data_IF_449466254018
#
_entry.id   IF_449466254018
#
_cell.length_a   1.000
_cell.length_b   1.000
_cell.length_c   1.000
_cell.angle_alpha   90.00
_cell.angle_beta   90.00
_cell.angle_gamma   90.00
#
_symmetry.space_group_name_H-M   'P 1'
#
loop_
_entity.id
_entity.type
_entity.pdbx_description
1 polymer ?
#
# COMPACT_ATOMS: atom_id res chain seq x y z
N UNK A 1 -8.48 11.95 -13.80
CA UNK A 1 -8.29 11.88 -12.34
C UNK A 1 -7.05 10.78 -11.85
N UNK A 2 -6.51 11.17 -10.87
CA UNK A 2 -5.13 10.56 -10.41
C UNK A 2 -5.79 9.74 -9.25
N UNK A 3 -4.72 8.49 -9.55
CA UNK A 3 -5.47 7.18 -8.54
C UNK A 3 -4.48 6.70 -7.87
N UNK A 4 -4.94 7.34 -6.13
CA UNK A 4 -3.43 6.55 -4.86
C UNK A 4 -3.25 5.44 -5.12
N UNK A 5 -2.07 5.47 -4.89
CA UNK A 5 -1.16 4.35 -5.06
C UNK A 5 -0.13 4.07 -3.65
N UNK A 6 -0.06 2.51 -3.35
CA UNK A 6 0.91 2.43 -2.20
C UNK A 6 1.98 2.75 -2.49
N UNK A 7 2.57 2.73 -1.50
CA UNK A 7 4.26 2.57 -1.46
C UNK A 7 4.69 1.75 -2.24
N UNK A 8 3.93 0.27 -2.09
CA UNK A 8 4.83 -1.19 -3.00
C UNK A 8 4.34 -0.82 -4.34
N UNK A 9 3.37 -0.13 -4.81
CA UNK A 9 2.78 -0.06 -5.94
C UNK A 9 3.27 0.92 -6.96
N UNK A 10 4.22 2.04 -5.81
CA UNK A 10 5.45 3.21 -6.45
C UNK A 10 6.40 2.77 -6.67
N UNK A 11 6.99 1.73 -5.90
CA UNK A 11 8.17 1.28 -5.77
C UNK A 11 7.84 -0.27 -7.19
N UNK A 12 7.00 -0.21 -7.51
CA UNK A 12 6.88 -1.17 -8.41
C UNK A 12 7.04 -0.54 -10.24
N UNK A 13 6.11 0.64 -10.13
CA UNK A 13 5.87 1.22 -11.44
C UNK A 13 7.07 2.20 -11.34
N UNK A 14 7.96 2.35 -10.50
CA UNK A 14 9.45 3.36 -10.64
C UNK A 14 10.52 2.21 -11.09
N UNK A 15 10.57 1.19 -10.71
CA UNK A 15 11.46 0.33 -10.94
C UNK A 15 11.02 -0.25 -12.18
N UNK A 16 9.93 -0.43 -12.95
CA UNK A 16 10.02 -0.30 -14.29
C UNK A 16 9.81 0.48 -15.51
N UNK A 17 9.81 1.55 -15.00
CA UNK A 17 9.93 3.32 -15.56
C UNK A 17 11.48 3.24 -15.81
N UNK A 18 12.34 2.87 -14.65
CA UNK A 18 13.61 3.26 -14.57
C UNK A 18 14.50 2.12 -15.68
N UNK A 19 13.85 0.63 -16.41
CA UNK A 19 14.67 0.20 -16.76
C UNK A 19 14.21 1.11 -18.33
N UNK A 20 13.70 2.06 -19.14
CA UNK A 20 13.29 2.50 -20.30
C UNK A 20 13.68 4.01 -20.16
N UNK A 21 14.04 4.55 -19.43
CA UNK A 21 13.82 6.32 -19.14
C UNK A 21 15.26 6.95 -18.59
N UNK A 22 15.50 8.12 -19.05
CA UNK A 22 17.02 9.11 -18.46
C UNK A 22 15.88 9.84 -18.00
N UNK A 23 15.94 10.41 -16.68
CA UNK A 23 14.84 11.17 -15.61
C UNK A 23 15.89 12.62 -15.69
N UNK A 24 15.08 13.84 -16.27
CA UNK A 24 15.21 15.37 -16.13
C UNK A 24 15.49 15.43 -14.62
N UNK A 25 15.33 15.29 -13.47
CA UNK A 25 15.57 15.49 -12.32
C UNK A 25 15.81 14.49 -11.33
N UNK A 26 17.63 14.17 -11.39
CA UNK A 26 18.21 13.01 -11.06
C UNK A 26 18.10 12.81 -9.50
N UNK A 27 18.33 14.06 -8.64
CA UNK A 27 18.05 14.01 -7.41
C UNK A 27 16.57 13.79 -6.66
N UNK A 28 15.51 14.73 -7.18
CA UNK A 28 14.57 13.85 -6.79
C UNK A 28 13.90 12.66 -6.96
N UNK A 29 14.78 12.23 -8.17
CA UNK A 29 14.21 10.65 -8.47
C UNK A 29 15.23 9.50 -7.37
N UNK A 30 16.33 9.92 -7.33
CA UNK A 30 16.92 9.00 -6.58
C UNK A 30 16.25 8.92 -5.36
N UNK A 31 15.78 9.87 -4.76
CA UNK A 31 15.93 10.02 -3.03
C UNK A 31 13.93 9.55 -3.06
N UNK A 32 13.31 9.34 -4.45
CA UNK A 32 12.23 8.58 -4.24
C UNK A 32 12.63 7.40 -4.44
N UNK A 33 13.54 7.13 -5.15
CA UNK A 33 13.96 5.38 -4.95
C UNK A 33 14.24 4.62 -3.98
N UNK A 34 15.45 5.84 -3.06
CA UNK A 34 15.51 5.48 -1.99
C UNK A 34 14.32 5.30 -1.06
N UNK A 35 13.75 6.14 -1.09
CA UNK A 35 12.58 6.16 0.04
C UNK A 35 11.91 5.16 -0.43
N UNK A 36 11.33 5.01 -1.35
CA UNK A 36 10.49 3.74 -1.58
C UNK A 36 11.10 2.26 -1.90
N UNK A 37 12.70 2.06 -1.92
CA UNK A 37 13.42 0.92 -1.75
C UNK A 37 13.33 0.61 -0.11
N UNK A 38 12.94 1.36 0.65
CA UNK A 38 13.25 0.91 2.15
C UNK A 38 11.50 0.70 2.78
N UNK A 39 11.15 0.27 1.81
CA UNK A 39 9.69 -0.40 2.09
C UNK A 39 9.47 -2.09 1.56
N UNK A 40 10.19 -3.04 2.25
CA UNK A 40 10.40 -4.54 1.34
C UNK A 40 9.18 -5.68 2.14
N UNK A 41 8.64 -5.13 2.86
CA UNK A 41 7.56 -5.75 3.30
C UNK A 41 6.91 -6.59 2.18
N UNK A 42 6.66 -6.15 1.46
CA UNK A 42 5.84 -7.28 -0.28
C UNK A 42 7.02 -6.81 -1.35
N UNK A 43 6.80 -8.16 -1.61
CA UNK A 43 8.60 -8.25 -2.51
C UNK A 43 7.80 -8.47 -4.18
N UNK A 44 7.03 -8.78 -4.47
CA UNK A 44 6.77 -9.04 -5.26
C UNK A 44 5.04 -8.11 -5.68
N UNK A 45 5.10 -7.88 -6.83
CA UNK A 45 3.88 -6.98 -8.10
C UNK A 45 2.73 -7.37 -7.49
N UNK A 46 2.93 -9.01 -7.61
CA UNK A 46 1.60 -9.86 -7.90
C UNK A 46 0.94 -9.79 -6.18
N UNK A 47 2.02 -9.90 -4.82
CA UNK A 47 1.30 -9.77 -3.94
C UNK A 47 0.81 -8.11 -3.63
N UNK A 48 1.25 -6.86 -4.17
CA UNK A 48 0.86 -5.90 -3.99
C UNK A 48 -0.44 -5.49 -4.68
N UNK A 49 -0.79 -6.03 -5.80
CA UNK A 49 -1.73 -6.66 -6.37
C UNK A 49 -3.40 -7.44 -5.75
N UNK A 50 -2.68 -8.22 -5.20
CA UNK A 50 -3.33 -8.60 -4.45
C UNK A 50 -3.87 -8.67 -3.21
N UNK A 51 -3.45 -7.56 -2.25
CA UNK A 51 -3.51 -6.80 -1.60
C UNK A 51 -4.83 -5.51 -2.07
N UNK A 52 -4.21 -5.04 -2.93
CA UNK A 52 -5.15 -3.87 -3.51
C UNK A 52 -6.45 -4.51 -3.75
N UNK A 53 -6.39 -5.53 -4.37
CA UNK A 53 -8.10 -6.15 -5.10
C UNK A 53 -8.58 -7.12 -3.39
N UNK A 54 -7.90 -7.14 -2.22
CA UNK A 54 -8.32 -7.81 -1.21
C UNK A 54 -9.25 -6.52 -0.22
N UNK A 55 -8.85 -5.30 0.01
CA UNK A 55 -8.73 -3.82 0.63
C UNK A 55 -10.01 -3.32 -0.18
N UNK A 56 -10.23 -3.53 -1.61
CA UNK A 56 -11.27 -3.29 -2.32
C UNK A 56 -12.46 -3.46 -1.72
N UNK A 57 -12.70 -4.95 -1.29
CA UNK A 57 -13.64 -5.98 -1.14
C UNK A 57 -14.54 -4.69 0.13
N UNK A 58 -14.00 -4.20 0.81
CA UNK A 58 -14.02 -3.56 2.29
C UNK A 58 -15.36 -2.19 2.35
N UNK A 59 -15.26 -1.65 0.91
CA UNK A 59 -16.05 -0.35 0.72
C UNK A 59 -15.02 0.46 1.15
N UNK A 60 -14.03 0.51 0.78
CA UNK A 60 -12.89 1.45 1.50
C UNK A 60 -13.02 2.54 0.08
N UNK A 61 -12.30 3.78 0.54
CA UNK A 61 -12.02 4.75 -0.31
C UNK A 61 -10.93 4.55 -1.02
N UNK A 62 -10.30 4.96 -2.65
CA UNK A 62 -8.87 4.75 -2.80
C UNK A 62 -7.58 5.02 -2.07
N UNK A 63 -7.81 6.16 -1.42
CA UNK A 63 -6.83 6.89 -0.42
C UNK A 63 -6.91 5.98 0.59
N UNK A 64 -8.13 5.15 1.55
CA UNK A 64 -7.92 4.40 2.24
C UNK A 64 -7.31 2.83 1.86
N UNK A 65 -7.64 2.66 0.84
CA UNK A 65 -7.09 1.11 0.20
C UNK A 65 -5.51 1.65 0.04
N UNK A 66 -4.90 3.07 -0.53
CA UNK A 66 -3.33 2.98 -0.42
C UNK A 66 -3.01 3.37 0.65
N UNK A 67 -3.52 4.25 1.71
CA UNK A 67 -2.68 4.05 3.43
C UNK A 67 -2.67 2.89 3.71
N UNK A 68 -3.74 2.29 3.92
CA UNK A 68 -3.38 0.64 4.58
C UNK A 68 -2.81 -0.35 3.74
N UNK A 69 -2.89 -0.10 2.75
CA UNK A 69 -1.85 -0.94 1.94
C UNK A 69 -0.58 -0.38 2.13
N UNK A 70 0.31 0.68 2.39
CA UNK A 70 1.25 1.32 2.64
C UNK A 70 1.78 1.30 4.03
N UNK A 71 0.85 1.17 5.53
CA UNK A 71 1.37 1.17 6.28
C UNK A 71 1.49 -0.17 7.23
N UNK A 72 0.44 -1.19 6.48
CA UNK A 72 0.48 -2.92 6.97
C UNK A 72 0.08 -2.86 8.14
N UNK A 73 -0.87 -2.07 8.77
CA UNK A 73 -1.90 -2.27 10.19
C UNK A 73 -2.01 -4.07 10.70
N UNK A 74 -0.72 -4.30 11.64
CA UNK A 74 -1.34 -5.39 12.21
C UNK A 74 -2.21 -5.87 13.77
N UNK A 75 -2.86 -4.92 14.09
CA UNK A 75 -4.14 -4.97 14.69
C UNK A 75 -4.94 -3.88 14.11
N UNK A 76 -6.28 -4.11 15.26
CA UNK A 76 -7.49 -2.89 14.59
C UNK A 76 -7.16 -1.88 14.92
N UNK A 77 -6.31 -1.38 16.71
CA UNK A 77 -6.05 -0.64 17.23
C UNK A 77 -5.34 0.26 16.18
N UNK A 78 -4.28 -0.16 15.69
CA UNK A 78 -3.47 0.61 14.58
C UNK A 78 -4.13 0.73 13.58
N UNK A 79 -4.97 0.40 12.90
CA UNK A 79 -5.52 0.63 11.15
C UNK A 79 -6.69 2.22 12.15
N UNK A 80 -7.39 1.82 13.23
CA UNK A 80 -8.28 3.05 13.68
C UNK A 80 -7.88 4.36 14.15
N UNK A 81 -6.31 4.27 14.74
CA UNK A 81 -5.49 5.10 15.39
C UNK A 81 -4.44 5.89 13.78
N UNK A 82 -4.03 5.03 12.72
CA UNK A 82 -3.22 6.10 11.82
C UNK A 82 -4.28 6.07 10.72
N UNK A 83 -5.22 5.18 10.27
CA UNK A 83 -6.33 5.75 9.22
C UNK A 83 -8.16 5.72 10.33
N UNK A 84 -8.21 7.17 10.70
CA UNK A 84 -8.89 7.33 11.53
C UNK A 84 -10.81 7.47 10.70
N UNK A 85 -10.72 7.59 9.41
CA UNK A 85 -11.71 7.61 8.72
C UNK A 85 -12.52 5.93 8.49
N UNK A 86 -11.89 5.19 9.08
CA UNK A 86 -12.24 3.55 8.71
C UNK A 86 -12.88 3.18 9.70
N UNK A 87 -13.14 4.61 11.30
CA UNK A 87 -14.34 4.08 12.38
C UNK A 87 -15.64 4.22 11.73
N UNK A 88 -16.08 4.37 10.75
CA UNK A 88 -17.29 4.11 10.18
C UNK A 88 -17.55 2.36 9.92
N UNK A 89 -16.66 1.85 9.77
CA UNK A 89 -16.68 1.03 9.40
C UNK A 89 -17.15 -0.47 10.85
N UNK A 90 -17.69 -1.42 10.72
CA UNK A 90 -17.76 -2.59 11.37
C UNK A 90 -16.34 -2.62 12.18
N UNK A 91 -16.22 -3.27 13.85
CA UNK A 91 -15.15 -3.84 14.07
C UNK A 91 -14.69 -4.73 13.51
N UNK A 92 -15.71 -6.14 12.72
CA UNK A 92 -15.44 -7.24 12.88
C UNK A 92 -15.23 -6.99 10.90
N UNK A 93 -15.14 -6.04 10.40
CA UNK A 93 -14.98 -5.80 9.09
C UNK A 93 -13.45 -5.26 9.29
N UNK A 94 -12.94 -4.28 9.96
CA UNK A 94 -12.07 -4.33 10.27
C UNK A 94 -10.99 -5.40 10.80
N UNK A 95 -11.27 -6.40 11.48
CA UNK A 95 -10.59 -7.47 11.97
C UNK A 95 -10.36 -8.35 10.77
N UNK A 96 -11.58 -8.53 9.76
CA UNK A 96 -11.58 -9.05 8.39
C UNK A 96 -9.97 -8.47 7.15
N UNK A 97 -10.05 -6.98 7.36
CA UNK A 97 -9.12 -6.24 6.40
C UNK A 97 -7.89 -6.48 7.33
N UNK A 98 -7.68 -6.80 8.80
CA UNK A 98 -5.69 -6.96 9.55
C UNK A 98 -5.43 -8.33 9.19
N UNK A 99 -6.68 -9.54 9.30
CA UNK A 99 -6.30 -10.68 8.97
C UNK A 99 -6.07 -11.16 7.81
N UNK A 100 -6.55 -10.36 6.20
CA UNK A 100 -6.22 -10.39 5.23
C UNK A 100 -4.58 -9.76 4.97
N UNK A 101 -4.43 -8.67 5.73
CA UNK A 101 -3.21 -8.08 5.10
C UNK A 101 -2.32 -9.14 5.81
N UNK A 102 -2.15 -9.43 6.93
CA UNK A 102 -1.43 -10.91 7.77
C UNK A 102 -1.35 -11.77 6.83
N UNK A 103 -2.56 -12.42 6.17
CA UNK A 103 -2.48 -13.70 5.48
C UNK A 103 -1.61 -13.56 3.94
N UNK A 104 -2.03 -12.04 3.45
CA UNK A 104 -1.43 -11.86 2.36
C UNK A 104 0.41 -11.62 2.05
N UNK A 105 0.61 -10.77 3.34
CA UNK A 105 2.03 -10.23 3.46
C UNK A 105 2.65 -11.17 4.25
N UNK A 106 2.64 -11.80 5.06
CA UNK A 106 3.41 -13.09 5.58
C UNK A 106 3.81 -14.16 4.97
N UNK A 107 3.01 -14.76 4.31
CA UNK A 107 3.70 -15.44 3.09
C UNK A 107 4.71 -15.89 2.59
#
# INVERSE_FOLDING_TARGET
>A
MLIPISVYEANFIIQEANKKNTYTNKVIHESVVKYLSSFDSIKTKDVAQNLRTHLLKFNLSQEEVALIASILPEYKSEVLSLVPSLKRLDDVVIDQIVKGIRSIVQR
#
